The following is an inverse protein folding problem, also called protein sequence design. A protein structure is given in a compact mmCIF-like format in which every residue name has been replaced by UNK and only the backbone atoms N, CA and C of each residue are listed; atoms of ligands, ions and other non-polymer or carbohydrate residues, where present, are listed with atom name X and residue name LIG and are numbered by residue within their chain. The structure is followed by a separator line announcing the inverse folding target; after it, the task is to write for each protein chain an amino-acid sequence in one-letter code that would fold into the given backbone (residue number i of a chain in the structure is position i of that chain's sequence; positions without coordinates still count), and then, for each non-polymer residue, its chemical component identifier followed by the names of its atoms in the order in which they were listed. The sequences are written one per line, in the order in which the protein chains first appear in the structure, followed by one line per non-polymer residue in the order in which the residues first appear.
data_IF_042135575760
#
_entry.id   IF_042135575760
#
_cell.length_a   1.000
_cell.length_b   1.000
_cell.length_c   1.000
_cell.angle_alpha   90.00
_cell.angle_beta   90.00
_cell.angle_gamma   90.00
#
_symmetry.space_group_name_H-M   'P 1'
#
loop_
_entity.id
_entity.type
_entity.pdbx_description
1 polymer ?
#
# COMPACT_ATOMS: atom_id res chain seq x y z
N UNK A 1 13.59 -5.50 -21.46
CA UNK A 1 12.44 -6.55 -21.22
C UNK A 1 12.04 -6.45 -19.75
N UNK A 2 10.88 -6.17 -19.35
CA UNK A 2 10.91 -6.06 -17.36
C UNK A 2 9.74 -6.70 -17.51
N UNK A 3 8.85 -7.65 -18.03
CA UNK A 3 7.86 -7.83 -17.96
C UNK A 3 8.50 -9.63 -17.33
N UNK A 4 10.17 -9.72 -17.64
CA UNK A 4 10.36 -11.16 -16.74
C UNK A 4 11.01 -10.87 -15.86
N UNK A 5 11.33 -9.86 -15.01
CA UNK A 5 11.61 -9.54 -13.71
C UNK A 5 10.31 -9.58 -12.48
N UNK A 6 9.17 -9.07 -13.36
CA UNK A 6 8.20 -9.94 -12.54
C UNK A 6 7.51 -10.71 -12.59
N UNK A 7 7.45 -11.74 -13.17
CA UNK A 7 7.23 -12.65 -13.50
C UNK A 7 8.23 -14.07 -13.00
N UNK A 8 9.42 -13.60 -12.62
CA UNK A 8 10.31 -14.41 -11.96
C UNK A 8 10.22 -14.41 -10.87
N UNK A 9 9.22 -12.82 -10.07
CA UNK A 9 9.19 -12.75 -8.62
C UNK A 9 7.85 -13.41 -8.05
N UNK A 10 7.24 -13.25 -9.08
CA UNK A 10 5.91 -14.00 -8.84
C UNK A 10 5.47 -15.42 -9.41
N UNK A 11 6.44 -16.15 -9.62
CA UNK A 11 6.56 -17.71 -9.87
C UNK A 11 7.12 -18.75 -8.10
N UNK A 12 7.61 -17.88 -7.24
CA UNK A 12 8.00 -18.72 -6.17
C UNK A 12 6.93 -17.81 -4.93
N UNK A 13 6.37 -17.22 -5.09
CA UNK A 13 5.39 -16.49 -4.20
C UNK A 13 4.02 -17.55 -3.70
N UNK A 14 3.85 -18.54 -4.40
CA UNK A 14 3.03 -19.87 -4.15
C UNK A 14 2.87 -20.56 -2.89
N UNK A 15 4.39 -20.48 -2.62
CA UNK A 15 4.51 -21.31 -1.65
C UNK A 15 5.53 -21.12 -0.13
N UNK A 16 4.90 -20.86 0.63
CA UNK A 16 5.94 -20.27 1.79
C UNK A 16 6.21 -18.80 2.14
N UNK A 17 5.46 -18.37 2.94
CA UNK A 17 5.75 -17.12 3.73
C UNK A 17 5.34 -17.39 5.11
N UNK A 18 6.25 -17.84 5.90
CA UNK A 18 6.03 -17.69 7.61
C UNK A 18 6.98 -16.27 7.80
N UNK A 19 6.57 -15.11 6.85
CA UNK A 19 7.18 -13.79 6.43
C UNK A 19 5.81 -12.88 7.62
N UNK A 20 6.08 -12.60 8.61
CA UNK A 20 4.87 -11.78 9.23
C UNK A 20 4.37 -10.17 8.33
N UNK A 21 3.63 -9.86 8.63
CA UNK A 21 2.57 -9.14 8.11
C UNK A 21 2.50 -7.72 8.74
N UNK A 22 2.83 -6.45 7.93
CA UNK A 22 3.10 -5.27 8.66
C UNK A 22 1.27 -4.40 8.57
N UNK A 23 1.19 -3.78 9.41
CA UNK A 23 -0.27 -3.56 9.71
C UNK A 23 0.08 -1.83 9.38
N UNK A 24 -0.92 -1.17 8.43
CA UNK A 24 -1.36 -0.19 8.43
C UNK A 24 -2.53 -0.13 8.61
N UNK A 25 -2.65 1.22 9.84
CA UNK A 25 -3.98 1.44 10.80
C UNK A 25 -4.15 3.28 9.93
N UNK A 26 -5.44 3.14 9.73
CA UNK A 26 -5.79 4.33 9.11
C UNK A 26 -7.61 4.43 9.47
N UNK A 27 -7.59 6.11 9.47
CA UNK A 27 -9.68 6.36 9.58
C UNK A 27 -10.31 5.51 8.68
N UNK A 28 -10.96 4.93 9.44
CA UNK A 28 -12.40 4.04 8.30
C UNK A 28 -13.57 5.32 8.00
N UNK A 29 -14.07 6.18 8.97
CA UNK A 29 -14.75 7.10 8.47
C UNK A 29 -14.39 8.15 7.58
N UNK A 30 -13.15 8.24 7.39
CA UNK A 30 -13.10 9.33 6.06
C UNK A 30 -12.63 8.69 4.88
N UNK A 31 -12.00 7.01 4.43
CA UNK A 31 -11.74 6.07 3.39
C UNK A 31 -12.52 4.96 3.94
N UNK A 32 -13.15 4.33 2.83
CA UNK A 32 -13.61 2.28 2.81
C UNK A 32 -12.30 1.63 2.87
N UNK A 33 -12.44 0.94 3.56
CA UNK A 33 -11.17 0.02 3.63
C UNK A 33 -10.92 -0.62 1.90
N UNK A 34 -11.99 -0.58 1.16
CA UNK A 34 -12.27 -0.84 0.04
C UNK A 34 -11.61 0.05 -1.55
N UNK A 35 -11.54 1.45 -0.87
CA UNK A 35 -11.41 2.30 -1.73
C UNK A 35 -9.57 2.43 -1.51
N UNK A 36 -8.96 2.29 -0.62
CA UNK A 36 -7.86 2.02 0.23
C UNK A 36 -7.25 0.66 -0.63
N UNK A 37 -7.64 -0.70 -0.65
CA UNK A 37 -7.21 -1.74 -0.95
C UNK A 37 -6.85 -1.71 -2.64
N UNK A 38 -8.12 -1.06 -3.37
CA UNK A 38 -8.08 -0.96 -4.62
C UNK A 38 -6.83 0.27 -5.16
N UNK A 39 -6.60 1.13 -4.42
CA UNK A 39 -5.30 2.00 -4.40
C UNK A 39 -4.26 1.28 -4.71
N UNK A 40 -4.04 0.80 -3.45
CA UNK A 40 -2.80 0.12 -3.39
C UNK A 40 -2.61 -1.03 -4.57
N UNK A 41 -3.52 -2.04 -4.91
CA UNK A 41 -3.67 -2.97 -5.59
C UNK A 41 -3.13 -2.45 -7.13
N UNK A 42 -3.86 -1.49 -7.08
CA UNK A 42 -3.85 -0.89 -8.83
C UNK A 42 -2.06 -0.18 -9.06
N UNK A 43 -1.48 -0.48 -8.14
CA UNK A 43 -0.04 0.00 -7.30
C UNK A 43 1.30 -1.12 -7.19
N UNK A 44 0.40 -2.60 -7.58
CA UNK A 44 1.21 -3.57 -7.11
C UNK A 44 1.56 -3.97 -5.63
N UNK A 45 0.64 -3.49 -4.76
CA UNK A 45 0.96 -3.76 -3.77
C UNK A 45 -0.44 -4.81 -2.93
N UNK A 46 0.33 -5.79 -2.66
CA UNK A 46 -0.86 -6.87 -2.45
C UNK A 46 -1.02 -6.73 -0.84
N UNK A 47 -2.85 -6.79 -0.65
CA UNK A 47 -3.23 -6.56 0.69
C UNK A 47 -3.68 -8.17 1.15
N UNK A 48 -2.50 -8.60 2.46
CA UNK A 48 -2.55 -9.88 3.18
C UNK A 48 -3.44 -10.41 3.84
N UNK A 49 -4.66 -9.26 4.45
CA UNK A 49 -5.84 -9.01 5.80
C UNK A 49 -6.47 -7.71 5.94
N UNK A 50 -7.60 -7.26 5.87
CA UNK A 50 -8.29 -6.62 6.42
C UNK A 50 -9.11 -6.88 7.99
N UNK A 51 -8.82 -6.11 8.93
CA UNK A 51 -9.87 -5.84 9.73
C UNK A 51 -10.51 -4.35 10.27
N UNK A 52 -11.41 -4.31 10.84
CA UNK A 52 -11.67 -3.12 11.30
C UNK A 52 -12.32 -2.89 12.83
N UNK A 53 -11.90 -2.13 13.36
CA UNK A 53 -12.06 -1.90 14.90
C UNK A 53 -13.08 -0.48 14.47
N UNK A 54 -13.74 -0.67 15.66
CA UNK A 54 -14.74 0.62 16.23
C UNK A 54 -14.46 2.01 15.10
N UNK A 55 -13.54 2.68 15.20
CA UNK A 55 -12.97 3.86 14.18
C UNK A 55 -11.56 3.95 13.74
N UNK A 56 -11.08 2.53 13.77
CA UNK A 56 -9.85 2.03 12.80
C UNK A 56 -10.08 1.31 11.72
N UNK A 57 -9.85 1.49 10.58
CA UNK A 57 -9.64 0.39 9.80
C UNK A 57 -8.11 -0.12 9.52
N UNK A 58 -8.10 -1.71 9.60
CA UNK A 58 -6.26 -1.98 9.38
C UNK A 58 -6.44 -2.79 8.06
N UNK A 59 -5.21 -2.56 7.76
CA UNK A 59 -4.90 -3.52 6.60
C UNK A 59 -3.37 -4.01 6.85
N UNK A 60 -3.26 -5.34 6.62
CA UNK A 60 -2.25 -6.18 6.14
C UNK A 60 -1.51 -6.26 5.09
N UNK A 61 -0.04 -6.05 4.99
CA UNK A 61 0.44 -6.24 3.67
C UNK A 61 1.71 -6.77 4.10
N UNK A 62 2.70 -7.48 2.93
CA UNK A 62 3.74 -8.14 3.09
C UNK A 62 4.72 -7.27 3.40
N UNK A 63 6.23 -7.28 4.80
CA UNK A 63 7.25 -6.25 4.87
C UNK A 63 7.81 -5.60 4.11
N UNK A 64 7.93 -5.98 2.70
CA UNK A 64 8.26 -5.75 1.55
C UNK A 64 8.10 -4.54 0.78
N UNK A 65 6.56 -4.73 0.94
CA UNK A 65 5.32 -3.63 0.21
C UNK A 65 5.20 -2.80 1.20
N UNK A 66 5.55 -2.44 2.37
CA UNK A 66 4.76 -1.73 3.42
C UNK A 66 5.35 -0.59 3.14
N UNK A 67 6.48 -0.50 3.36
CA UNK A 67 7.00 1.16 2.87
C UNK A 67 6.32 2.25 1.50
N UNK A 68 6.03 1.36 0.50
CA UNK A 68 5.53 1.83 -0.76
C UNK A 68 3.78 1.70 -0.13
N UNK A 69 3.19 0.75 0.43
CA UNK A 69 1.82 0.77 0.77
C UNK A 69 1.44 2.11 1.36
N UNK A 70 2.57 2.52 2.38
CA UNK A 70 2.56 3.70 3.58
C UNK A 70 2.59 5.01 2.42
N UNK A 71 3.68 4.89 1.01
CA UNK A 71 3.70 6.33 0.64
C UNK A 71 2.47 6.49 -0.22
N UNK A 72 2.01 5.29 -0.83
CA UNK A 72 0.79 5.26 -1.95
C UNK A 72 -0.58 6.05 -0.74
N UNK A 73 -0.72 5.25 0.80
CA UNK A 73 -1.73 6.04 1.13
C UNK A 73 -1.64 7.09 1.28
N UNK A 74 -0.76 7.87 2.02
CA UNK A 74 -0.12 9.33 2.44
C UNK A 74 -0.19 10.17 0.97
N UNK A 75 -0.10 9.28 -0.12
CA UNK A 75 -0.26 10.58 -1.51
C UNK A 75 -1.62 10.83 -1.78
N UNK A 76 -2.42 9.22 -1.25
CA UNK A 76 -3.87 9.53 -1.73
C UNK A 76 -4.72 10.28 -0.72
N UNK A 77 -3.86 11.29 0.40
CA UNK A 77 -4.36 12.14 1.23
C UNK A 77 -5.53 10.68 2.54
N UNK A 78 -5.07 9.54 2.12
CA UNK A 78 -5.51 8.93 3.39
C UNK A 78 -5.07 9.09 4.92
N UNK A 79 -6.29 9.49 5.73
CA UNK A 79 -5.76 9.90 6.93
C UNK A 79 -4.78 8.69 7.57
N UNK A 80 -4.53 8.05 7.87
CA UNK A 80 -3.36 7.28 8.65
C UNK A 80 -3.04 7.71 10.01
N UNK A 81 -3.70 6.48 10.87
CA UNK A 81 -3.70 6.58 12.79
C UNK A 81 -2.70 6.41 12.84
N UNK A 82 -1.59 5.69 12.41
CA UNK A 82 -0.16 5.13 12.76
C UNK A 82 0.99 5.64 12.57
N UNK A 83 2.74 5.50 13.11
CA UNK A 83 3.13 6.26 12.73
C UNK A 83 3.63 5.49 11.73
N UNK A 84 4.52 6.93 10.29
CA UNK A 84 5.07 6.55 9.16
C UNK A 84 5.91 5.33 9.53
N UNK A 85 6.02 4.30 8.00
CA UNK A 85 6.80 3.21 8.35
C UNK A 85 8.17 3.44 7.91
N UNK A 86 7.78 4.82 7.24
CA UNK A 86 9.37 5.56 6.99
C UNK A 86 9.09 6.79 7.25
N UNK A 87 9.75 7.45 8.10
CA UNK A 87 9.95 9.00 8.51
C UNK A 87 9.94 9.69 6.73
N UNK A 88 10.79 9.49 5.96
CA UNK A 88 11.00 10.22 4.60
C UNK A 88 9.81 9.79 3.93
N UNK A 89 8.78 9.01 4.33
CA UNK A 89 7.36 8.99 3.60
C UNK A 89 6.61 10.46 3.24
N UNK A 90 6.71 10.94 4.71
CA UNK A 90 6.01 12.32 5.30
C UNK A 90 6.69 13.26 4.31
N UNK A 91 7.84 13.34 4.86
CA UNK A 91 8.65 14.54 3.39
C UNK A 91 8.13 14.09 2.21
N UNK A 92 8.52 13.23 1.15
CA UNK A 92 8.17 12.61 -0.14
C UNK A 92 6.74 13.29 -0.62
N UNK A 93 5.79 12.59 0.55
CA UNK A 93 4.35 12.83 0.12
C UNK A 93 4.16 14.14 0.01
N UNK A 94 4.20 14.76 0.74
CA UNK A 94 4.05 16.64 1.13
C UNK A 94 4.56 17.15 -0.25
N UNK A 95 5.59 16.62 -0.51
CA UNK A 95 6.07 17.07 -2.35
C UNK A 95 5.75 17.42 -3.71
N UNK A 96 3.90 16.60 -3.00
CA UNK A 96 3.55 16.00 -4.05
C UNK A 96 1.75 16.84 -3.28
N UNK A 97 0.82 17.26 -5.26
CA UNK A 97 -0.03 17.35 -4.31
C UNK A 97 -1.26 16.14 -3.69
N UNK A 98 -1.86 16.30 -2.32
CA UNK A 98 -2.65 15.40 -1.40
C UNK A 98 -3.64 15.23 -3.02
N UNK A 99 -3.84 13.53 -2.84
CA UNK A 99 -4.15 12.60 -3.76
C UNK A 99 -4.04 13.08 -5.21
N UNK A 100 -2.86 13.07 -5.50
CA UNK A 100 -2.18 13.20 -6.82
C UNK A 100 -1.06 12.26 -6.69
N UNK A 101 -2.07 10.86 -6.89
CA UNK A 101 -1.61 9.50 -6.51
C UNK A 101 -0.07 9.11 -7.98
N UNK A 102 0.73 8.43 -7.63
CA UNK A 102 1.93 7.87 -8.92
C UNK A 102 1.07 6.98 -9.80
N UNK A 103 1.31 6.83 -10.90
CA UNK A 103 0.74 6.31 -11.93
C UNK A 103 0.46 4.45 -11.49
N UNK A 104 -0.78 4.34 -11.53
CA UNK A 104 -0.96 3.02 -11.23
C UNK A 104 0.28 2.27 -12.37
N UNK A 105 0.42 0.64 -11.82
CA UNK A 105 0.97 -0.20 -12.68
C UNK A 105 0.79 -0.02 -14.32
N UNK A 106 -0.58 -0.66 -14.49
CA UNK A 106 -1.08 -0.53 -15.89
C UNK A 106 -0.85 0.67 -17.01
N UNK A 107 -0.73 2.25 -16.36
CA UNK A 107 -0.10 3.26 -16.92
C UNK A 107 0.80 3.38 -17.43
N UNK A 108 1.82 2.51 -16.29
CA UNK A 108 3.97 2.61 -17.22
C UNK A 108 3.69 1.84 -18.28
N UNK A 109 3.36 1.18 -18.71
CA UNK A 109 3.10 0.37 -19.78
C UNK A 109 2.83 0.89 -21.41
N UNK A 110 2.28 2.12 -21.40
CA UNK A 110 2.08 2.79 -22.54
C UNK A 110 3.20 3.91 -22.88
#
# INVERSE_FOLDING_TARGET
DMINVIDRLSGWLLGLHHGGSHQIHFDRHAVLGEDAERMLADRGVKVSGRRVRSQDGIMSVPPQQARWADYILRRGAVPLTGKPIDPKNAGWASRHLPGHLPPAWKDRQK
#
